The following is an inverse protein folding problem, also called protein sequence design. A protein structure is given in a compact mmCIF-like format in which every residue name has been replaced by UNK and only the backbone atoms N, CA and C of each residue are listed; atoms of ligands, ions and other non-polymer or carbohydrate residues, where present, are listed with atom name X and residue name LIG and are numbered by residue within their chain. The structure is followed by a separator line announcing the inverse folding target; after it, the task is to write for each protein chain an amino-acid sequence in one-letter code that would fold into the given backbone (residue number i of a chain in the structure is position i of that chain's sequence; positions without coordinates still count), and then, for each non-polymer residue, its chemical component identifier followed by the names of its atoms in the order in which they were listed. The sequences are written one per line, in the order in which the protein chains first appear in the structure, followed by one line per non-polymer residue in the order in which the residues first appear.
data_IF_858159986812
#
_entry.id   IF_858159986812
#
_cell.length_a   1.000
_cell.length_b   1.000
_cell.length_c   1.000
_cell.angle_alpha   90.00
_cell.angle_beta   90.00
_cell.angle_gamma   90.00
#
_symmetry.space_group_name_H-M   'P 1'
#
loop_
_entity.id
_entity.type
_entity.pdbx_description
1 polymer ?
#
# COMPACT_ATOMS: atom_id res chain seq x y z
N UNK A 1 10.28 -26.54 -3.58
CA UNK A 1 8.97 -26.37 -3.76
C UNK A 1 7.82 -26.35 -3.05
N UNK A 2 8.13 -26.59 -1.74
CA UNK A 2 7.24 -26.44 -0.64
C UNK A 2 7.21 -25.81 0.17
N UNK A 3 8.16 -24.84 0.67
CA UNK A 3 8.44 -23.27 1.02
C UNK A 3 7.30 -22.33 0.13
N UNK A 4 7.62 -22.34 -1.46
CA UNK A 4 6.68 -21.17 -1.93
C UNK A 4 5.32 -21.16 -1.80
N UNK A 5 4.92 -22.46 -1.90
CA UNK A 5 3.49 -22.65 -1.94
C UNK A 5 2.96 -22.10 -0.83
N UNK A 6 3.51 -22.65 0.50
CA UNK A 6 3.22 -22.48 2.13
C UNK A 6 3.50 -20.51 2.39
N UNK A 7 4.23 -19.75 1.59
CA UNK A 7 4.26 -18.61 1.68
C UNK A 7 3.08 -17.96 1.07
N UNK A 8 2.46 -18.07 -0.26
CA UNK A 8 1.58 -17.85 -0.98
C UNK A 8 0.01 -17.98 -0.29
N UNK A 9 0.07 -19.26 0.68
CA UNK A 9 -1.50 -19.75 1.34
C UNK A 9 -1.23 -18.72 2.58
N UNK A 10 -0.61 -17.95 3.38
CA UNK A 10 -0.66 -17.33 4.73
C UNK A 10 -1.62 -16.05 4.28
N UNK A 11 -0.85 -14.80 3.63
CA UNK A 11 -1.87 -13.88 3.55
C UNK A 11 -2.93 -14.00 3.25
N UNK A 12 -3.92 -14.97 1.77
CA UNK A 12 -4.81 -15.61 1.91
C UNK A 12 -5.99 -15.71 2.94
N UNK A 13 -5.38 -16.52 3.87
CA UNK A 13 -5.67 -17.09 5.43
C UNK A 13 -5.93 -15.56 6.11
N UNK A 14 -5.35 -14.58 6.26
CA UNK A 14 -5.67 -13.22 6.99
C UNK A 14 -6.65 -12.74 6.30
N UNK A 15 -6.70 -12.54 4.84
CA UNK A 15 -8.02 -11.97 4.22
C UNK A 15 -9.04 -12.66 4.49
N UNK A 16 -9.11 -14.20 4.68
CA UNK A 16 -10.55 -14.73 4.72
C UNK A 16 -10.72 -14.89 6.20
N UNK A 17 -10.32 -14.66 7.19
CA UNK A 17 -10.35 -14.70 8.25
C UNK A 17 -11.22 -12.76 8.42
N UNK A 18 -10.25 -12.13 8.07
CA UNK A 18 -10.74 -10.41 8.25
C UNK A 18 -12.06 -10.38 7.61
N UNK A 19 -12.06 -10.95 6.34
CA UNK A 19 -13.68 -11.02 5.63
C UNK A 19 -14.40 -11.72 6.84
N UNK A 20 -14.36 -12.90 6.64
CA UNK A 20 -15.21 -13.66 7.99
C UNK A 20 -15.98 -12.73 8.85
N UNK A 21 -14.69 -12.43 9.89
CA UNK A 21 -15.09 -11.47 11.08
C UNK A 21 -16.21 -10.12 10.62
N UNK A 22 -15.61 -9.26 9.53
CA UNK A 22 -16.36 -8.66 9.31
C UNK A 22 -17.87 -8.83 8.44
N UNK A 23 -17.99 -9.69 8.24
CA UNK A 23 -19.23 -10.60 7.79
C UNK A 23 -20.31 -10.29 9.05
N UNK A 24 -19.20 -11.27 9.94
CA UNK A 24 -20.28 -11.73 11.26
C UNK A 24 -20.55 -10.30 11.90
N UNK A 25 -19.72 -9.43 11.99
CA UNK A 25 -20.04 -8.00 12.89
C UNK A 25 -21.09 -7.38 11.77
N UNK A 26 -21.14 -7.32 10.56
CA UNK A 26 -22.44 -6.87 9.42
C UNK A 26 -23.99 -7.60 10.12
N UNK A 27 -23.76 -9.27 10.26
CA UNK A 27 -24.89 -9.55 10.88
C UNK A 27 -25.43 -9.38 12.04
N UNK A 28 -24.15 -9.31 13.19
CA UNK A 28 -24.26 -9.36 14.39
C UNK A 28 -24.80 -7.62 14.68
N UNK A 29 -24.34 -7.15 14.08
CA UNK A 29 -24.71 -5.24 14.11
C UNK A 29 -26.52 -5.54 13.54
N UNK A 30 -26.40 -5.68 12.42
CA UNK A 30 -28.10 -5.65 11.96
C UNK A 30 -29.29 -6.56 12.46
N UNK A 31 -28.91 -7.51 13.48
CA UNK A 31 -29.53 -8.22 14.04
C UNK A 31 -29.79 -7.17 15.72
N UNK A 32 -29.03 -6.32 15.57
CA UNK A 32 -29.06 -5.33 17.01
C UNK A 32 -29.38 -4.24 16.43
N UNK A 33 -30.03 -3.91 15.17
CA UNK A 33 -30.89 -3.13 14.29
C UNK A 33 -29.53 -1.58 14.85
N UNK A 34 -28.61 -1.77 14.40
CA UNK A 34 -26.92 -0.58 13.58
C UNK A 34 -27.35 -0.82 12.31
N UNK A 35 -27.54 0.14 11.59
CA UNK A 35 -27.10 0.45 10.55
C UNK A 35 -26.03 0.28 9.66
N UNK A 36 -24.99 -1.30 9.66
CA UNK A 36 -24.16 -1.29 8.88
C UNK A 36 -24.54 -2.17 7.44
N UNK A 37 -25.85 -1.82 7.11
CA UNK A 37 -25.86 -1.65 6.14
C UNK A 37 -25.31 -0.79 5.17
N UNK A 38 -26.29 0.55 5.63
CA UNK A 38 -25.95 1.79 4.92
C UNK A 38 -24.38 1.99 4.73
N UNK A 39 -23.40 1.69 5.46
CA UNK A 39 -21.82 1.32 5.33
C UNK A 39 -21.87 0.68 4.52
N UNK A 40 -22.32 -0.67 3.86
CA UNK A 40 -22.07 -1.39 3.16
C UNK A 40 -22.23 -0.75 1.59
N UNK A 41 -23.56 -0.16 1.65
CA UNK A 41 -24.11 0.36 0.32
C UNK A 41 -23.34 1.62 0.10
N UNK A 42 -22.60 2.39 0.59
CA UNK A 42 -22.19 3.47 0.47
C UNK A 42 -20.75 3.02 0.20
N UNK A 43 -20.36 2.52 0.33
CA UNK A 43 -19.05 1.56 0.05
C UNK A 43 -18.86 0.73 -1.28
N UNK A 44 -19.96 0.63 -1.43
CA UNK A 44 -20.06 -0.32 -3.04
C UNK A 44 -20.21 1.22 -4.15
N UNK A 45 -20.25 2.28 -4.11
CA UNK A 45 -20.07 3.06 -5.07
C UNK A 45 -18.70 3.80 -4.63
N UNK A 46 -17.94 3.41 -3.75
CA UNK A 46 -16.79 3.76 -3.70
C UNK A 46 -16.02 2.76 -4.13
N UNK A 47 -16.35 1.59 -4.34
CA UNK A 47 -15.36 0.46 -4.80
C UNK A 47 -16.03 0.47 -6.34
N UNK A 48 -16.94 0.70 -6.57
CA UNK A 48 -17.42 1.37 -8.19
C UNK A 48 -16.76 2.17 -8.96
N UNK A 49 -16.68 3.23 -8.49
CA UNK A 49 -15.82 4.48 -8.68
C UNK A 49 -14.33 4.19 -8.56
N UNK A 50 -13.86 3.27 -7.76
CA UNK A 50 -12.28 2.58 -7.43
C UNK A 50 -12.22 1.72 -8.95
N UNK A 51 -12.94 1.01 -9.50
CA UNK A 51 -12.70 0.53 -10.34
C UNK A 51 -12.94 0.82 -11.86
N UNK A 52 -13.75 1.78 -12.04
CA UNK A 52 -14.04 2.63 -12.91
C UNK A 52 -12.57 3.60 -12.93
N UNK A 53 -11.94 3.82 -11.89
CA UNK A 53 -10.93 5.20 -11.96
C UNK A 53 -9.45 4.00 -12.67
N UNK A 54 -9.33 2.77 -12.22
CA UNK A 54 -8.26 2.01 -12.45
C UNK A 54 -8.51 1.73 -13.76
N UNK A 55 -9.74 1.44 -14.30
CA UNK A 55 -9.99 0.82 -15.63
C UNK A 55 -9.79 1.78 -16.44
N UNK A 56 -10.11 3.74 -16.17
CA UNK A 56 -9.58 4.80 -17.06
C UNK A 56 -8.42 4.81 -17.08
N UNK A 57 -7.33 4.73 -15.53
CA UNK A 57 -5.84 5.06 -15.84
C UNK A 57 -5.12 3.98 -16.89
N UNK A 58 -5.52 2.42 -16.77
CA UNK A 58 -5.11 1.80 -17.65
C UNK A 58 -5.43 2.27 -19.34
N UNK A 59 -6.68 2.78 -19.63
CA UNK A 59 -6.40 2.90 -20.69
C UNK A 59 -5.98 4.61 -21.25
N UNK A 60 -5.65 5.23 -20.62
CA UNK A 60 -5.12 6.43 -20.47
C UNK A 60 -3.75 6.23 -20.55
N UNK A 61 -3.09 5.20 -19.84
CA UNK A 61 -1.83 5.27 -19.68
C UNK A 61 -1.53 3.74 -20.11
N UNK A 62 -1.38 2.99 -21.21
CA UNK A 62 -1.46 1.86 -21.29
C UNK A 62 -0.13 1.61 -21.91
N UNK A 63 0.97 2.24 -21.64
CA UNK A 63 2.50 1.93 -21.89
C UNK A 63 3.31 2.28 -20.21
N UNK A 64 2.80 2.67 -19.35
CA UNK A 64 3.00 2.88 -18.41
C UNK A 64 3.13 1.49 -17.35
N UNK A 65 4.36 0.74 -17.26
CA UNK A 65 4.99 -0.06 -16.61
C UNK A 65 4.01 -0.53 -14.86
N UNK A 66 3.95 0.51 -14.36
CA UNK A 66 3.43 0.47 -13.02
C UNK A 66 1.65 1.09 -13.19
N UNK A 67 1.00 0.82 -14.03
CA UNK A 67 -0.12 1.31 -13.67
C UNK A 67 -1.05 1.06 -13.16
N UNK A 68 -0.75 0.14 -12.37
CA UNK A 68 -2.04 -0.48 -11.01
C UNK A 68 -1.14 -0.14 -10.10
N UNK A 69 -0.10 -0.03 -9.79
CA UNK A 69 0.43 0.50 -8.76
C UNK A 69 0.23 2.03 -8.49
N UNK A 70 0.42 2.85 -9.82
CA UNK A 70 -0.17 4.45 -9.67
C UNK A 70 -1.34 4.53 -9.69
N UNK A 71 -2.39 3.74 -9.89
CA UNK A 71 -4.46 4.05 -9.93
C UNK A 71 -4.02 3.68 -8.03
N UNK A 72 -3.32 2.90 -7.77
CA UNK A 72 -3.52 2.84 -6.18
C UNK A 72 -3.45 3.79 -5.42
N UNK A 73 -2.26 4.27 -5.75
CA UNK A 73 -2.09 5.68 -4.92
C UNK A 73 -2.42 7.14 -5.21
N UNK A 74 -3.34 6.87 -6.19
CA UNK A 74 -3.81 7.94 -7.33
C UNK A 74 -5.10 8.33 -6.30
N UNK A 75 -5.35 6.87 -6.48
CA UNK A 75 -7.34 6.60 -5.64
C UNK A 75 -7.07 6.83 -4.14
N UNK A 76 -5.72 6.78 -3.32
CA UNK A 76 -5.50 6.70 -2.18
C UNK A 76 -5.08 8.86 -1.66
N UNK A 77 -5.21 9.15 -2.79
CA UNK A 77 -4.74 10.57 -2.98
C UNK A 77 -6.16 10.98 -2.97
N UNK A 78 -6.71 11.03 -3.90
CA UNK A 78 -8.43 11.27 -4.09
C UNK A 78 -9.42 11.35 -2.90
N UNK A 79 -8.99 9.82 -2.10
CA UNK A 79 -9.67 9.25 -0.85
C UNK A 79 -9.04 10.48 0.24
N UNK A 80 -7.81 11.15 0.12
CA UNK A 80 -7.32 11.70 1.44
C UNK A 80 -8.02 13.23 1.08
N UNK A 81 -8.35 13.82 -0.15
CA UNK A 81 -8.65 14.84 -0.04
C UNK A 81 -9.98 15.01 -0.59
N UNK A 82 -10.60 13.88 -0.57
CA UNK A 82 -11.91 13.70 -0.25
C UNK A 82 -12.22 14.34 1.39
N UNK A 83 -11.41 12.91 2.04
CA UNK A 83 -11.86 13.47 3.74
C UNK A 83 -11.55 15.44 4.08
N UNK A 84 -10.50 16.24 3.46
CA UNK A 84 -9.82 17.28 3.96
C UNK A 84 -11.17 18.14 3.11
N UNK A 85 -11.65 17.93 2.25
CA UNK A 85 -13.09 18.79 1.47
C UNK A 85 -14.38 18.73 2.15
N UNK A 86 -14.57 17.04 2.66
CA UNK A 86 -15.95 17.47 3.15
C UNK A 86 -16.04 17.21 4.40
N UNK A 87 -14.74 17.79 5.34
CA UNK A 87 -14.53 17.95 6.72
C UNK A 87 -14.80 19.63 6.71
N UNK A 88 -13.86 20.30 5.91
CA UNK A 88 -13.96 21.74 5.48
C UNK A 88 -15.22 22.17 4.86
N UNK A 89 -15.68 21.68 4.27
CA UNK A 89 -16.93 22.10 3.39
C UNK A 89 -18.35 21.77 4.44
N UNK A 90 -18.48 20.76 4.70
CA UNK A 90 -19.51 20.07 5.58
C UNK A 90 -19.35 18.91 6.24
N UNK A 91 -18.71 18.93 7.96
CA UNK A 91 -18.27 17.90 8.71
C UNK A 91 -19.24 17.24 9.18
N UNK A 92 -20.45 17.34 9.25
CA UNK A 92 -21.48 16.20 9.16
C UNK A 92 -21.54 15.09 8.33
N UNK A 93 -20.92 15.60 6.48
CA UNK A 93 -20.64 14.69 6.05
C UNK A 93 -19.60 13.94 5.82
N UNK A 94 -18.68 14.51 6.37
CA UNK A 94 -17.49 13.71 6.90
C UNK A 94 -17.64 12.93 7.97
N UNK A 95 -18.15 13.46 8.63
CA UNK A 95 -19.10 12.51 10.10
C UNK A 95 -19.98 10.95 9.61
N UNK A 96 -20.65 11.47 8.51
CA UNK A 96 -21.58 11.01 8.13
C UNK A 96 -20.47 9.36 7.29
N UNK A 97 -19.92 9.76 6.01
CA UNK A 97 -19.35 8.82 5.05
C UNK A 97 -17.67 8.64 5.05
N UNK A 98 -17.12 9.07 5.94
CA UNK A 98 -15.63 9.07 6.14
C UNK A 98 -15.69 7.20 6.33
N UNK A 99 -16.47 6.50 7.29
CA UNK A 99 -16.09 5.14 7.11
C UNK A 99 -16.41 4.15 6.18
N UNK A 100 -17.26 4.98 5.21
CA UNK A 100 -17.54 3.92 3.84
C UNK A 100 -16.83 4.06 3.18
N UNK A 101 -16.50 5.59 2.86
CA UNK A 101 -14.65 5.91 2.12
C UNK A 101 -13.60 5.17 2.25
N UNK A 102 -13.05 5.13 3.70
CA UNK A 102 -12.53 3.79 4.60
C UNK A 102 -12.75 2.30 3.52
N UNK A 103 -13.83 2.19 3.88
CA UNK A 103 -13.89 0.99 3.91
C UNK A 103 -14.05 0.46 2.55
N UNK A 104 -14.49 1.21 1.92
CA UNK A 104 -14.67 0.99 0.39
C UNK A 104 -13.52 1.21 -1.02
N UNK A 105 -12.41 1.86 -0.19
CA UNK A 105 -11.34 1.82 -0.72
C UNK A 105 -10.36 0.47 -0.51
N UNK A 106 -10.76 0.21 0.81
CA UNK A 106 -9.86 -1.11 0.98
C UNK A 106 -10.21 -2.01 0.99
N UNK A 107 -11.47 -2.69 0.34
CA UNK A 107 -12.28 -3.73 -0.06
C UNK A 107 -11.44 -3.77 -1.69
N UNK A 108 -11.69 -2.88 -2.22
CA UNK A 108 -10.90 -2.20 -3.62
C UNK A 108 -9.62 -2.67 -3.53
N UNK A 109 -8.75 -2.39 -2.86
CA UNK A 109 -7.44 -2.91 -2.69
C UNK A 109 -7.05 -4.20 -2.08
N UNK A 110 -8.08 -5.01 -1.89
CA UNK A 110 -8.11 -6.34 -1.47
C UNK A 110 -8.46 -6.82 -2.17
N UNK A 111 -9.32 -6.29 -3.26
CA UNK A 111 -9.46 -7.35 -4.18
C UNK A 111 -8.60 -7.22 -5.55
N UNK A 112 -8.01 -6.10 -5.56
CA UNK A 112 -6.95 -5.96 -6.15
C UNK A 112 -5.57 -7.09 -6.04
N UNK A 113 -5.28 -6.82 -4.64
CA UNK A 113 -4.22 -8.07 -3.81
C UNK A 113 -4.46 -9.36 -3.81
N UNK A 114 -5.80 -9.72 -3.85
CA UNK A 114 -6.30 -11.43 -4.26
C UNK A 114 -6.15 -11.21 -5.48
N UNK A 115 -6.99 -10.91 -6.60
CA UNK A 115 -6.80 -11.09 -7.97
C UNK A 115 -5.57 -11.35 -8.90
N UNK A 116 -4.93 -10.01 -8.20
CA UNK A 116 -3.36 -9.42 -9.07
C UNK A 116 -2.15 -9.57 -7.78
N UNK A 117 -2.31 -10.42 -7.25
CA UNK A 117 -0.78 -10.62 -6.25
C UNK A 117 0.34 -10.13 -6.66
N UNK A 118 0.74 -10.57 -8.22
CA UNK A 118 2.08 -10.10 -8.55
C UNK A 118 2.24 -8.58 -9.10
N UNK A 119 0.99 -7.41 -9.13
CA UNK A 119 1.38 -6.48 -9.14
C UNK A 119 1.88 -5.68 -7.82
N UNK A 120 1.84 -6.15 -7.05
CA UNK A 120 2.72 -5.90 -5.90
C UNK A 120 3.93 -6.42 -5.29
N UNK A 121 5.24 -6.06 -4.96
CA UNK A 121 6.33 -6.38 -4.66
C UNK A 121 6.22 -7.23 -3.87
N UNK A 122 6.37 -8.89 -3.59
CA UNK A 122 6.71 -9.46 -2.71
C UNK A 122 6.19 -8.93 -0.67
N UNK A 123 7.56 -8.16 -0.67
CA UNK A 123 7.13 -8.00 0.55
C UNK A 123 6.46 -6.84 1.07
N UNK A 124 5.70 -6.08 0.03
CA UNK A 124 5.00 -5.12 0.29
C UNK A 124 3.85 -5.59 0.28
N UNK A 125 2.83 -7.39 -0.62
CA UNK A 125 1.92 -8.05 -0.34
C UNK A 125 1.67 -8.39 0.50
N UNK A 126 2.71 -9.03 1.82
CA UNK A 126 3.02 -9.56 3.22
C UNK A 126 1.95 -8.49 3.82
N UNK A 127 3.07 -7.20 3.87
CA UNK A 127 2.81 -6.23 4.74
C UNK A 127 0.88 -5.25 4.57
N UNK A 128 1.15 -5.15 3.26
CA UNK A 128 -0.55 -4.70 2.73
C UNK A 128 -1.72 -5.80 3.31
N UNK A 129 -1.08 -7.08 3.50
CA UNK A 129 -2.47 -8.00 3.21
C UNK A 129 -2.52 -7.58 4.77
N UNK A 130 -1.42 -8.02 5.91
CA UNK A 130 -1.81 -7.51 7.03
C UNK A 130 -2.72 -6.26 7.82
N UNK A 131 -2.09 -5.43 6.93
CA UNK A 131 -2.75 -3.79 7.40
C UNK A 131 -3.73 -3.73 6.59
N UNK A 132 -4.32 -4.09 5.74
CA UNK A 132 -5.59 -4.33 4.81
C UNK A 132 -6.72 -5.70 5.91
N UNK A 133 -5.68 -6.45 6.10
CA UNK A 133 -6.65 -7.06 6.94
C UNK A 133 -6.83 -6.29 8.58
N UNK A 134 -6.05 -5.93 9.37
CA UNK A 134 -6.15 -5.33 10.29
C UNK A 134 -7.79 -3.78 9.85
N UNK A 135 -7.83 -3.10 8.63
CA UNK A 135 -8.65 -2.37 8.36
C UNK A 135 -9.78 -2.85 8.37
N UNK A 136 -9.97 -4.25 7.80
CA UNK A 136 -11.42 -4.68 7.61
C UNK A 136 -11.33 -5.34 8.92
N UNK A 137 -10.92 -5.58 9.87
CA UNK A 137 -11.38 -5.73 11.04
C UNK A 137 -11.78 -5.01 12.13
N UNK A 138 -11.28 -3.27 11.74
CA UNK A 138 -11.38 -2.24 12.68
C UNK A 138 -12.54 -1.80 11.93
N UNK A 139 -12.94 -1.71 10.24
CA UNK A 139 -13.94 -1.26 10.07
C UNK A 139 -15.48 -1.93 10.69
N UNK A 140 -15.24 -3.12 10.86
CA UNK A 140 -16.17 -4.23 11.65
C UNK A 140 -16.55 -4.02 12.45
N UNK A 141 -15.46 -4.24 13.59
CA UNK A 141 -15.26 -3.14 14.84
C UNK A 141 -16.00 -2.06 15.42
N UNK A 142 -15.71 -0.62 14.09
CA UNK A 142 -16.81 0.47 14.42
C UNK A 142 -18.30 0.39 13.80
N UNK A 143 -18.45 -0.59 12.70
CA UNK A 143 -19.85 -0.97 12.57
C UNK A 143 -20.68 -1.71 13.27
N UNK A 144 -20.35 -2.31 14.72
CA UNK A 144 -21.12 -2.67 15.93
C UNK A 144 -21.15 -1.75 16.77
N UNK A 145 -20.43 -0.36 16.87
CA UNK A 145 -20.23 0.85 17.73
C UNK A 145 -22.19 1.53 17.13
N UNK A 146 -22.77 1.47 18.41
CA UNK A 146 -24.16 2.36 17.87
C UNK A 146 -23.14 3.62 17.14
N UNK A 147 -24.19 4.32 16.77
CA UNK A 147 -23.72 6.07 16.25
C UNK A 147 -23.82 6.57 17.13
N UNK A 148 -22.42 6.38 18.32
CA UNK A 148 -22.65 7.66 18.93
C UNK A 148 -22.06 8.78 18.40
N UNK A 149 -22.32 10.01 19.22
CA UNK A 149 -22.15 11.11 18.55
C UNK A 149 -20.90 11.75 18.46
N UNK A 150 -20.30 12.02 17.16
CA UNK A 150 -19.16 12.79 17.36
C UNK A 150 -19.47 14.11 17.75
N UNK A 151 -19.81 14.20 18.86
CA UNK A 151 -20.65 15.50 19.36
C UNK A 151 -19.32 16.52 19.93
N UNK A 152 -17.84 15.86 19.84
CA UNK A 152 -16.84 16.41 19.86
C UNK A 152 -15.98 16.99 19.05
N UNK A 153 -15.70 17.96 18.28
CA UNK A 153 -15.06 18.99 17.20
C UNK A 153 -13.73 18.18 17.26
N UNK A 154 -13.25 18.40 18.13
CA UNK A 154 -11.82 17.65 18.32
C UNK A 154 -11.52 16.12 17.81
N UNK A 155 -12.60 15.18 18.33
CA UNK A 155 -12.40 14.19 17.84
C UNK A 155 -12.58 14.14 16.27
N UNK A 156 -13.29 14.81 15.72
CA UNK A 156 -13.69 15.00 14.18
C UNK A 156 -12.84 15.67 13.43
N UNK A 157 -12.21 16.60 14.05
CA UNK A 157 -10.52 17.26 13.61
C UNK A 157 -9.39 16.10 13.52
N UNK A 158 -9.22 15.20 14.99
CA UNK A 158 -8.16 14.46 14.95
C UNK A 158 -8.11 12.94 14.31
N UNK A 159 -9.57 12.24 13.52
CA UNK A 159 -10.36 11.88 12.70
C UNK A 159 -9.78 12.19 11.46
N UNK A 160 -10.18 13.54 10.92
CA UNK A 160 -9.85 13.97 9.66
C UNK A 160 -7.98 14.26 9.79
N UNK A 161 -7.66 14.54 10.74
CA UNK A 161 -5.85 14.90 10.42
C UNK A 161 -5.27 13.42 10.39
N UNK A 162 -6.19 12.49 11.35
CA UNK A 162 -5.44 10.98 10.90
C UNK A 162 -5.62 10.53 9.45
N UNK A 163 -6.54 10.93 8.53
CA UNK A 163 -6.93 10.37 7.84
C UNK A 163 -6.20 10.94 6.64
N UNK A 164 -6.01 12.20 6.86
CA UNK A 164 -4.68 12.56 6.03
C UNK A 164 -3.58 12.63 6.21
N UNK A 165 -2.98 12.26 7.20
CA UNK A 165 -1.71 12.29 7.05
C UNK A 165 -0.57 11.48 6.12
N UNK A 166 -1.32 10.25 5.67
CA UNK A 166 -0.65 9.85 4.52
C UNK A 166 -0.36 10.51 3.08
N UNK A 167 -1.09 11.63 2.72
CA UNK A 167 -1.06 12.15 1.14
C UNK A 167 -0.32 12.47 0.93
N UNK A 168 0.72 12.74 1.62
CA UNK A 168 2.46 12.96 1.12
C UNK A 168 2.99 11.67 0.80
N UNK A 169 3.08 10.42 1.41
CA UNK A 169 3.39 9.02 1.15
C UNK A 169 2.73 8.64 -0.04
N UNK A 170 1.22 8.96 -0.11
CA UNK A 170 0.53 8.90 -1.53
C UNK A 170 1.43 9.30 -3.10
N UNK A 171 1.23 10.87 -2.59
CA UNK A 171 2.20 11.60 -3.71
C UNK A 171 3.14 11.14 -4.18
N UNK A 172 4.21 11.07 -3.41
CA UNK A 172 5.07 10.47 -3.50
C UNK A 172 5.64 9.06 -4.62
N UNK A 173 4.68 8.43 -3.96
CA UNK A 173 4.65 6.71 -4.54
C UNK A 173 3.54 7.30 -5.64
N UNK A 174 2.58 7.59 -5.63
CA UNK A 174 2.14 8.17 -7.33
C UNK A 174 2.85 8.78 -8.15
N UNK A 175 3.98 9.65 -7.85
CA UNK A 175 4.52 10.46 -8.40
C UNK A 175 5.69 9.31 -9.16
N UNK A 176 6.40 8.52 -8.22
CA UNK A 176 7.15 7.80 -8.45
C UNK A 176 7.13 6.40 -9.07
N UNK A 177 5.66 5.96 -9.27
CA UNK A 177 4.72 4.84 -10.39
C UNK A 177 4.68 5.48 -11.68
N UNK A 178 4.62 6.94 -12.22
CA UNK A 178 4.55 7.49 -13.18
C UNK A 178 5.92 8.02 -14.10
N UNK A 179 7.18 7.77 -13.11
CA UNK A 179 8.40 8.06 -12.97
C UNK A 179 9.32 7.58 -12.68
N UNK A 180 9.68 5.94 -12.94
CA UNK A 180 10.01 4.95 -12.55
C UNK A 180 11.96 5.43 -12.32
N UNK A 181 12.42 6.00 -13.30
CA UNK A 181 13.64 6.73 -13.92
C UNK A 181 14.03 7.91 -13.01
N UNK A 182 13.46 8.77 -12.84
CA UNK A 182 13.28 9.86 -12.02
C UNK A 182 14.44 9.71 -10.44
N UNK A 183 15.79 9.99 -10.44
CA UNK A 183 15.96 10.63 -9.30
C UNK A 183 17.24 10.18 -8.79
N UNK A 184 18.07 11.01 -8.57
CA UNK A 184 19.48 10.54 -7.52
C UNK A 184 18.56 9.55 -6.13
N UNK A 185 19.00 8.51 -6.04
CA UNK A 185 18.17 7.35 -4.65
C UNK A 185 18.96 7.74 -3.55
N UNK A 186 19.16 8.59 -3.15
CA UNK A 186 19.69 9.25 -2.13
C UNK A 186 19.08 10.48 -1.75
N UNK A 187 18.61 10.89 -2.90
CA UNK A 187 17.62 12.62 -2.93
C UNK A 187 15.89 11.70 -2.24
N UNK A 188 16.49 10.80 -3.08
CA UNK A 188 14.49 10.12 -2.79
C UNK A 188 14.44 9.76 -1.27
N UNK A 189 15.49 8.79 -0.94
CA UNK A 189 15.28 8.29 0.35
C UNK A 189 15.60 9.91 1.92
N UNK A 190 16.27 10.55 1.22
CA UNK A 190 16.33 11.90 1.95
C UNK A 190 14.45 12.53 2.39
N UNK A 191 14.20 12.29 1.35
CA UNK A 191 12.83 12.97 1.07
C UNK A 191 11.47 11.82 1.28
N UNK A 192 11.69 10.44 1.80
CA UNK A 192 11.14 9.54 2.13
C UNK A 192 11.09 9.57 3.76
N UNK A 193 12.02 10.10 4.10
CA UNK A 193 12.67 10.41 5.84
C UNK A 193 11.88 11.77 6.35
N UNK A 194 12.19 12.56 5.60
CA UNK A 194 11.78 14.03 6.14
C UNK A 194 9.70 13.86 5.56
N UNK A 195 9.05 12.94 4.75
CA UNK A 195 7.88 12.52 4.68
C UNK A 195 7.31 11.89 5.72
N UNK A 196 7.99 10.87 6.43
CA UNK A 196 7.81 9.98 7.81
C UNK A 196 8.05 10.79 8.87
N UNK A 197 9.06 12.18 8.59
CA UNK A 197 8.59 12.93 10.15
C UNK A 197 7.73 13.57 10.45
N UNK A 198 7.02 14.18 8.92
CA UNK A 198 6.06 15.29 8.53
C UNK A 198 4.67 14.25 8.97
N UNK A 199 4.38 13.01 8.58
CA UNK A 199 3.31 12.45 8.66
C UNK A 199 3.64 11.73 9.81
N UNK A 200 4.26 11.33 11.05
CA UNK A 200 3.93 11.05 12.16
C UNK A 200 4.11 12.62 12.72
N UNK A 201 4.20 13.51 12.54
CA UNK A 201 3.61 14.61 13.65
C UNK A 201 2.19 15.04 13.24
N UNK A 202 1.87 14.77 11.91
CA UNK A 202 0.42 15.02 11.79
C UNK A 202 -0.75 13.81 12.70
N UNK A 203 0.20 12.28 12.85
CA UNK A 203 -0.02 11.34 13.53
C UNK A 203 -0.39 11.85 15.04
N UNK A 204 0.55 12.38 15.41
CA UNK A 204 0.76 12.73 16.54
C UNK A 204 -0.40 13.78 17.10
N UNK A 205 -0.65 14.77 16.09
CA UNK A 205 -1.36 16.01 16.59
C UNK A 205 -2.70 15.49 16.54
N UNK A 206 -3.10 14.52 15.88
CA UNK A 206 -4.50 14.02 15.94
C UNK A 206 -4.62 13.25 16.91
N UNK A 207 -4.12 12.58 17.79
CA UNK A 207 -4.07 12.08 18.90
C UNK A 207 -4.13 12.76 20.04
N UNK A 208 -3.61 14.14 19.48
CA UNK A 208 -3.50 15.54 20.55
C UNK A 208 -4.77 15.97 20.89
N UNK A 209 -5.67 16.21 19.64
CA UNK A 209 -7.09 16.57 18.99
C UNK A 209 -7.96 15.67 20.32
N UNK A 210 -7.88 14.16 20.15
CA UNK A 210 -8.95 13.55 20.78
C UNK A 210 -8.35 13.08 21.98
N UNK A 211 -7.57 13.21 22.64
CA UNK A 211 -6.65 12.89 23.85
C UNK A 211 -6.96 13.69 24.94
N UNK A 212 -6.64 14.86 24.46
CA UNK A 212 -6.30 15.98 25.31
C UNK A 212 -7.16 17.24 24.83
N UNK A 213 -7.52 17.21 23.70
CA UNK A 213 -8.07 18.64 23.62
C UNK A 213 -9.99 18.59 23.52
N UNK A 214 -9.83 17.58 23.59
CA UNK A 214 -11.91 16.89 23.44
C UNK A 214 -11.88 17.22 25.42
N UNK A 215 -12.86 18.37 25.57
CA UNK A 215 -13.55 19.06 26.61
C UNK A 215 -14.49 18.09 27.09
N UNK A 216 -15.09 16.27 26.92
CA UNK A 216 -15.36 15.49 27.64
C UNK A 216 -14.61 14.06 27.09
N UNK A 217 -15.10 13.09 27.96
CA UNK A 217 -15.18 11.51 28.08
C UNK A 217 -14.94 11.35 26.38
N UNK A 218 -14.42 11.03 25.77
CA UNK A 218 -14.62 10.25 24.15
C UNK A 218 -16.07 9.62 24.11
N UNK A 219 -16.47 9.42 23.14
CA UNK A 219 -17.53 8.71 23.00
C UNK A 219 -16.75 7.28 22.84
N UNK A 220 -18.30 6.23 22.88
CA UNK A 220 -17.25 4.87 22.53
C UNK A 220 -16.64 4.69 21.59
N UNK A 221 -16.95 5.44 20.29
CA UNK A 221 -16.77 5.31 18.99
C UNK A 221 -15.71 5.83 19.08
N UNK A 222 -15.34 7.16 19.61
CA UNK A 222 -14.02 7.99 19.78
C UNK A 222 -12.91 7.55 20.35
N UNK A 223 -13.04 6.34 21.57
CA UNK A 223 -12.30 5.84 21.86
C UNK A 223 -12.19 4.54 20.86
N UNK A 224 -12.37 3.87 20.27
CA UNK A 224 -11.79 2.57 19.56
C UNK A 224 -11.60 2.98 18.53
N UNK A 225 -11.91 4.39 17.81
CA UNK A 225 -10.83 5.39 16.68
C UNK A 225 -9.63 5.50 17.27
N UNK A 226 -9.47 5.75 18.31
CA UNK A 226 -8.36 6.26 18.95
C UNK A 226 -7.47 5.14 18.56
N UNK A 227 -8.13 3.58 19.49
CA UNK A 227 -7.21 2.25 19.43
C UNK A 227 -7.09 1.64 18.55
N UNK A 228 -7.99 1.63 17.43
CA UNK A 228 -7.89 1.14 16.69
C UNK A 228 -6.67 1.55 15.56
N UNK A 229 -6.69 3.15 15.35
CA UNK A 229 -5.82 4.00 14.88
C UNK A 229 -4.65 3.66 15.33
N UNK A 230 -4.11 3.62 16.47
CA UNK A 230 -2.71 3.71 17.15
C UNK A 230 -2.33 2.37 16.69
N UNK A 231 -3.44 1.23 16.86
CA UNK A 231 -2.38 0.33 16.40
C UNK A 231 -2.42 -0.12 14.84
N UNK A 232 -2.88 0.66 14.33
CA UNK A 232 -2.83 0.74 12.73
C UNK A 232 -1.00 1.40 12.51
N UNK A 233 -1.07 2.62 13.05
CA UNK A 233 -0.01 3.59 13.18
C UNK A 233 1.25 2.57 13.51
N UNK A 234 1.34 1.54 14.81
CA UNK A 234 2.27 1.01 14.93
C UNK A 234 2.75 0.30 14.53
N UNK A 235 1.88 -0.58 13.71
CA UNK A 235 2.02 -1.16 12.30
C UNK A 235 2.62 -0.96 11.11
N UNK A 236 2.26 0.51 10.78
CA UNK A 236 2.74 0.96 9.70
C UNK A 236 4.00 1.44 10.17
N UNK A 237 4.34 1.98 11.28
CA UNK A 237 6.07 2.54 12.31
C UNK A 237 6.54 1.68 12.02
N UNK A 238 6.88 0.38 12.45
CA UNK A 238 7.70 -0.53 12.41
C UNK A 238 7.76 -1.03 10.90
N UNK A 239 7.00 -1.31 9.76
CA UNK A 239 7.18 -1.51 8.68
C UNK A 239 7.63 -0.53 7.85
N UNK A 240 7.24 1.52 8.01
CA UNK A 240 8.33 2.38 7.88
C UNK A 240 9.91 2.42 8.23
N UNK A 241 9.98 2.19 9.46
CA UNK A 241 11.13 2.13 10.43
C UNK A 241 11.85 1.37 9.39
N UNK A 242 11.17 0.01 9.22
CA UNK A 242 12.12 -1.39 8.59
C UNK A 242 12.49 -1.42 7.17
N UNK A 243 11.81 -0.42 6.69
CA UNK A 243 12.08 0.44 5.29
C UNK A 243 13.32 1.26 5.14
N UNK A 244 13.17 1.60 6.45
CA UNK A 244 14.01 3.35 6.12
C UNK A 244 15.46 2.89 6.61
N UNK A 245 15.35 1.84 7.76
CA UNK A 245 16.51 1.06 8.72
C UNK A 245 17.52 0.05 7.50
N UNK A 246 17.13 -0.73 7.06
CA UNK A 246 17.43 -1.49 6.05
C UNK A 246 18.10 -0.68 4.68
N UNK A 247 17.55 0.11 4.61
CA UNK A 247 18.66 1.11 3.93
C UNK A 247 19.55 2.18 4.48
N UNK A 248 20.07 1.70 5.31
CA UNK A 248 21.11 1.94 5.98
C UNK A 248 22.37 1.11 6.35
N UNK A 249 22.19 -0.17 6.77
CA UNK A 249 22.96 -1.01 6.85
C UNK A 249 23.80 -1.51 5.28
N UNK A 250 23.03 -1.77 4.17
CA UNK A 250 23.55 -1.54 2.58
C UNK A 250 24.37 -0.10 2.41
N UNK A 251 24.54 0.55 2.96
CA UNK A 251 25.60 1.58 2.70
C UNK A 251 26.15 1.51 3.28
N UNK A 252 26.60 1.27 4.98
CA UNK A 252 28.02 0.95 4.94
C UNK A 252 28.62 -0.34 4.69
N UNK A 253 27.87 -1.16 4.23
CA UNK A 253 28.61 -2.65 4.05
C UNK A 253 28.82 -2.64 2.37
N UNK A 254 28.19 -1.40 1.69
CA UNK A 254 29.20 -1.12 0.55
C UNK A 254 30.50 -0.06 0.61
N UNK A 255 30.53 0.93 1.43
CA UNK A 255 31.55 1.74 1.65
C UNK A 255 32.52 0.85 2.54
N UNK A 256 32.02 0.28 3.22
CA UNK A 256 33.35 -0.86 3.94
C UNK A 256 33.83 -1.89 3.03
N UNK A 257 32.94 -1.98 1.77
CA UNK A 257 33.79 -2.75 0.88
C UNK A 257 34.31 -2.31 -0.38
N UNK A 258 34.50 -0.59 -0.55
CA UNK A 258 34.78 0.30 -1.32
C UNK A 258 35.91 0.10 -0.63
N UNK A 259 35.70 0.70 0.53
CA UNK A 259 37.49 1.44 1.24
C UNK A 259 38.31 0.20 1.20
N UNK A 260 37.79 -1.10 1.76
CA UNK A 260 38.60 -2.59 1.61
C UNK A 260 38.95 -2.71 0.62
N UNK A 261 38.59 -2.68 -0.72
CA UNK A 261 38.83 -2.51 -2.02
C UNK A 261 40.25 -1.82 -2.32
N UNK A 262 40.07 -0.36 -2.20
CA UNK A 262 40.84 0.68 -2.24
C UNK A 262 42.19 0.01 -1.43
N UNK A 263 42.05 -0.07 0.04
CA UNK A 263 43.10 -0.19 0.72
C UNK A 263 44.17 -1.48 0.13
N UNK A 264 42.89 -2.46 -0.42
CA UNK A 264 44.10 -3.97 -1.36
C UNK A 264 44.36 -3.56 -2.33
N UNK A 265 44.20 -2.86 -3.15
CA UNK A 265 44.63 -1.86 -4.16
C UNK A 265 45.81 -1.12 -4.12
N UNK A 266 45.82 -0.74 -3.08
CA UNK A 266 46.84 0.08 -2.40
C UNK A 266 48.14 -0.86 -1.57
N UNK A 267 47.49 -1.77 -0.88
CA UNK A 267 48.51 -3.07 -0.55
C UNK A 267 48.89 -3.46 -1.76
N UNK A 268 48.19 -3.98 -2.91
CA UNK A 268 48.72 -4.55 -4.22
C UNK A 268 49.83 -3.73 -4.73
N UNK A 269 49.66 -2.17 -4.74
CA UNK A 269 50.36 -1.48 -5.85
C UNK A 269 51.72 -1.54 -4.66
N UNK A 270 52.07 -1.39 -3.29
CA UNK A 270 53.22 -1.52 -2.35
C UNK A 270 53.97 -2.79 -2.37
N UNK A 271 53.34 -3.98 -2.64
CA UNK A 271 54.41 -5.18 -2.52
C UNK A 271 54.24 -6.26 -3.67
N UNK A 272 54.36 -5.62 -4.84
CA UNK A 272 55.22 -6.40 -6.44
C UNK A 272 56.41 -6.10 -6.06
N UNK A 273 57.09 -7.11 -5.23
CA UNK A 273 58.14 -7.24 -5.03
C UNK A 273 58.39 -8.32 -3.34
N UNK A 274 58.45 -9.05 -4.81
CA UNK A 274 58.62 -10.69 -3.88
C UNK A 274 58.05 -12.20 -3.77
N UNK A 275 58.59 -12.80 -4.10
CA UNK A 275 58.39 -14.32 -3.78
C UNK A 275 56.61 -15.24 -3.97
N UNK A 276 57.35 -16.41 -4.08
CA UNK A 276 56.61 -17.40 -4.57
C UNK A 276 55.93 -18.31 -3.15
N UNK A 277 54.54 -18.59 -3.33
CA UNK A 277 54.16 -20.07 -2.16
C UNK A 277 52.72 -20.20 -1.87
N UNK A 278 51.89 -21.36 -2.25
CA UNK A 278 51.19 -22.29 -1.41
C UNK A 278 49.90 -21.81 -1.04
N UNK A 279 49.00 -22.34 -1.97
CA UNK A 279 47.72 -23.05 -1.69
C UNK A 279 47.41 -22.58 0.14
N UNK A 280 46.11 -22.37 0.58
CA UNK A 280 44.73 -23.10 1.01
C UNK A 280 43.73 -23.10 1.10
N UNK A 281 42.89 -23.50 0.88
CA UNK A 281 41.47 -23.48 0.52
C UNK A 281 40.48 -23.26 1.77
N UNK A 282 39.79 -22.56 1.83
CA UNK A 282 38.70 -23.12 2.88
C UNK A 282 37.43 -22.02 2.03
N UNK A 283 36.33 -23.35 2.46
CA UNK A 283 34.87 -22.83 2.12
C UNK A 283 33.40 -22.23 2.90
N UNK A 284 33.37 -21.01 3.10
CA UNK A 284 32.40 -20.91 4.52
C UNK A 284 31.35 -20.58 3.94
N UNK A 285 30.24 -22.01 3.88
CA UNK A 285 28.75 -21.89 3.34
C UNK A 285 27.88 -21.08 4.73
N UNK A 286 27.57 -19.90 4.12
CA UNK A 286 26.50 -19.22 5.50
C UNK A 286 25.72 -18.61 4.23
N UNK A 287 24.58 -19.49 4.28
CA UNK A 287 22.97 -19.16 4.15
C UNK A 287 22.57 -17.89 3.13
N UNK A 288 22.08 -18.29 2.34
CA UNK A 288 21.83 -17.19 1.20
C UNK A 288 20.28 -17.04 1.28
N UNK A 289 19.67 -17.15 2.30
CA UNK A 289 18.24 -16.80 2.03
C UNK A 289 17.82 -15.57 2.71
N UNK A 290 18.94 -14.51 3.64
CA UNK A 290 18.44 -12.92 3.67
C UNK A 290 18.52 -12.59 1.77
N UNK A 291 19.12 -12.77 1.26
CA UNK A 291 19.59 -12.07 -0.50
C UNK A 291 18.91 -11.72 -1.25
N UNK A 292 17.82 -13.03 -1.41
CA UNK A 292 16.33 -12.69 -2.03
C UNK A 292 15.32 -12.17 -1.54
N UNK A 293 15.45 -11.54 -0.49
CA UNK A 293 14.35 -10.38 -0.11
C UNK A 293 15.08 -8.79 -0.23
N UNK A 294 16.30 -8.64 -0.84
CA UNK A 294 16.86 -7.67 -1.16
C UNK A 294 17.01 -7.05 -2.32
N UNK A 295 16.37 -7.98 -3.71
CA UNK A 295 16.55 -7.27 -4.78
C UNK A 295 15.24 -6.77 -5.07
N UNK A 296 14.14 -7.27 -4.47
CA UNK A 296 12.69 -6.88 -4.69
C UNK A 296 12.50 -5.20 -4.48
N UNK A 297 13.02 -4.38 -3.87
CA UNK A 297 12.79 -3.19 -3.95
C UNK A 297 14.14 -2.39 -4.55
N UNK A 298 15.06 -3.02 -5.22
CA UNK A 298 16.41 -2.46 -5.84
C UNK A 298 16.41 -2.60 -7.26
N UNK A 299 16.11 -4.22 -7.71
CA UNK A 299 16.39 -4.62 -8.95
C UNK A 299 14.98 -4.39 -9.92
N UNK A 300 14.69 -3.61 -10.44
CA UNK A 300 14.07 -3.32 -11.90
C UNK A 300 14.92 -2.76 -12.83
N UNK A 301 16.22 -3.03 -12.93
CA UNK A 301 16.81 -2.64 -13.96
C UNK A 301 16.09 -3.39 -15.48
N UNK A 302 15.97 -2.48 -16.00
CA UNK A 302 14.71 -2.33 -17.46
C UNK A 302 15.50 -3.67 -18.72
N UNK A 303 16.68 -4.40 -18.01
CA UNK A 303 17.16 -5.66 -18.69
C UNK A 303 16.75 -7.04 -18.60
N UNK A 304 15.73 -7.57 -17.87
CA UNK A 304 14.86 -8.98 -17.87
C UNK A 304 13.73 -9.00 -18.45
N UNK A 305 12.58 -8.28 -19.02
CA UNK A 305 11.64 -8.69 -19.87
C UNK A 305 12.18 -8.98 -21.24
N UNK A 306 13.31 -9.25 -22.12
CA UNK A 306 14.03 -9.64 -23.05
C UNK A 306 14.60 -10.41 -22.97
N UNK A 307 13.32 -11.79 -22.62
CA UNK A 307 13.89 -13.07 -23.24
C UNK A 307 12.42 -13.66 -22.31
N UNK A 308 11.66 -14.35 -23.55
CA UNK A 308 10.54 -15.14 -23.10
C UNK A 308 9.84 -15.27 -24.16
N UNK A 309 9.13 -15.18 -25.32
CA UNK A 309 7.62 -16.39 -25.58
C UNK A 309 6.52 -16.48 -25.21
N UNK A 310 5.56 -15.79 -26.46
CA UNK A 310 4.66 -16.31 -27.00
C UNK A 310 4.22 -15.89 -28.44
N UNK A 311 4.24 -16.38 -29.72
CA UNK A 311 4.08 -16.02 -30.99
C UNK A 311 2.25 -16.16 -30.94
N UNK A 312 1.35 -15.11 -30.51
CA UNK A 312 0.17 -15.35 -31.30
C UNK A 312 -0.13 -14.07 -32.15
N UNK A 313 -0.21 -14.92 -33.48
CA UNK A 313 -0.37 -14.25 -35.09
C UNK A 313 -2.19 -14.00 -34.97
N UNK A 314 -2.26 -12.42 -34.91
CA UNK A 314 -3.27 -12.73 -35.05
C UNK A 314 -3.12 -11.98 -36.71
N UNK A 315 -4.06 -12.66 -37.87
CA UNK A 315 -4.26 -11.67 -38.87
C UNK A 315 -5.70 -11.62 -38.99
N UNK A 316 -6.26 -10.19 -39.38
CA UNK A 316 -7.50 -9.61 -39.27
C UNK A 316 -8.43 -10.54 -40.79
N UNK A 317 -8.69 -11.10 -40.76
CA UNK A 317 -9.95 -11.37 -41.61
C UNK A 317 -10.54 -10.16 -41.87
N UNK A 318 -10.99 -9.17 -43.04
CA UNK A 318 -11.44 -8.90 -43.67
C UNK A 318 -12.84 -9.60 -44.10
N UNK A 319 -13.88 -9.72 -43.57
CA UNK A 319 -15.01 -10.25 -44.37
C UNK A 319 -16.11 -8.92 -44.53
N UNK A 320 -16.02 -8.41 -45.87
CA UNK A 320 -17.15 -7.80 -46.79
C UNK A 320 -18.27 -8.04 -46.92
N UNK A 321 -19.44 -7.99 -45.80
CA UNK A 321 -20.99 -8.74 -46.43
C UNK A 321 -21.54 -7.53 -46.75
N UNK A 322 -21.87 -7.43 -48.32
CA UNK A 322 -22.93 -6.78 -48.68
C UNK A 322 -23.96 -7.41 -48.51
N UNK A 323 -25.10 -7.15 -48.33
CA UNK A 323 -26.66 -8.13 -48.23
C UNK A 323 -27.65 -7.49 -47.51
N UNK A 324 -27.97 -6.41 -48.65
CA UNK A 324 -29.70 -6.24 -49.07
C UNK A 324 -30.65 -6.73 -48.07
N UNK A 325 -31.42 -6.52 -47.41
CA UNK A 325 -33.24 -6.37 -47.13
C UNK A 325 -33.28 -5.00 -46.91
N UNK A 326 -34.43 -4.49 -48.13
CA UNK A 326 -35.69 -4.03 -47.56
C UNK A 326 -36.63 -4.76 -47.31
N UNK A 327 -37.51 -4.54 -46.90
CA UNK A 327 -39.02 -4.46 -47.10
C UNK A 327 -40.40 -4.12 -45.68
N UNK A 328 -41.23 -3.06 -45.66
CA UNK A 328 -42.25 -3.20 -45.63
C UNK A 328 -43.06 -3.33 -43.88
N UNK A 329 -43.36 -1.43 -43.13
CA UNK A 329 -44.84 -1.63 -43.09
C UNK A 329 -45.53 -2.77 -42.45
N UNK A 330 -45.70 -2.11 -40.95
CA UNK A 330 -47.16 -2.22 -40.46
C UNK A 330 -46.94 -1.19 -39.01
#
# INVERSE_FOLDING_TARGET
MNQEKAMKSRPLIFMLLATVFWISAHIIGQSNGLPTWCLLQSSACIISFCFIFENLVQAVLPFCPKQYVFAHFALGLLQHMFYLISYLVRTDFFITYWKSVFFGYYIWTMTLLACRPQVFFPSFAKFYCIHHSAAFIITGIWALIPNSNWDDKYMSLGAMIWLTSDCYVYFINAYRALNPEIGNRQSFKKLQRIIFCIERIHRSSAYIQGLILCKGSPSQLGWCVLGTTLFIDLVDTKFQITSISRSVSSFQDKESHTDHSLRKRWSILVMNGDDDGQGTSSSSSDTDEDELICEDFQAFDVSSQEKGLFPIGFQPQTQTNEGIWSIQQK
#
